data_IF_755455631724
#
_entry.id   IF_755455631724
#
_cell.length_a   1.000
_cell.length_b   1.000
_cell.length_c   1.000
_cell.angle_alpha   90.00
_cell.angle_beta   90.00
_cell.angle_gamma   90.00
#
_symmetry.space_group_name_H-M   'P 1'
#
loop_
_entity.id
_entity.type
_entity.pdbx_description
1 polymer ?
#
# COMPACT_ATOMS: atom_id res chain seq x y z
N UNK A 1 -3.34 6.39 -11.28
CA UNK A 1 -3.76 7.25 -11.08
C UNK A 1 -4.92 6.84 -9.88
N UNK A 2 -5.55 7.74 -8.75
CA UNK A 2 -6.81 7.43 -8.05
C UNK A 2 -7.89 6.57 -8.76
N UNK A 3 -8.40 5.79 -8.06
CA UNK A 3 -9.50 4.83 -8.81
C UNK A 3 -10.82 5.86 -8.61
N UNK A 4 -11.00 6.44 -7.53
CA UNK A 4 -11.88 7.06 -7.01
C UNK A 4 -11.94 8.37 -6.56
N UNK A 5 -13.06 9.49 -6.49
CA UNK A 5 -12.77 10.75 -6.02
C UNK A 5 -12.50 11.14 -4.70
N UNK A 6 -12.93 10.39 -3.87
CA UNK A 6 -12.64 10.32 -2.15
C UNK A 6 -10.99 10.19 -1.85
N UNK A 7 -10.55 10.05 -2.86
CA UNK A 7 -8.62 9.72 -2.49
C UNK A 7 -7.72 10.84 -3.21
N UNK A 8 -8.69 11.97 -2.98
CA UNK A 8 -7.94 13.63 -3.41
C UNK A 8 -7.49 13.71 -2.49
N UNK A 9 -8.18 13.95 -1.21
CA UNK A 9 -7.64 13.68 0.30
C UNK A 9 -6.33 13.68 0.51
N UNK A 10 -5.34 14.21 0.50
CA UNK A 10 -3.62 14.22 0.52
C UNK A 10 -3.55 14.04 2.08
N UNK A 11 -4.66 13.32 3.13
CA UNK A 11 -4.16 13.35 4.48
C UNK A 11 -3.81 11.62 4.73
N UNK A 12 -2.92 11.95 5.70
CA UNK A 12 -2.13 10.40 6.25
C UNK A 12 -3.09 9.10 6.18
N UNK A 13 -4.34 9.14 6.46
CA UNK A 13 -5.15 8.17 6.36
C UNK A 13 -5.44 8.03 5.05
N UNK A 14 -5.86 8.97 4.64
CA UNK A 14 -6.74 8.51 2.64
C UNK A 14 -4.89 7.39 2.16
N UNK A 15 -3.94 7.81 2.18
CA UNK A 15 -2.46 7.83 1.65
C UNK A 15 -2.54 6.12 2.31
N UNK A 16 -2.82 5.95 3.41
CA UNK A 16 -2.30 4.81 3.92
C UNK A 16 -3.54 3.52 3.08
N UNK A 17 -4.77 3.90 3.25
CA UNK A 17 -5.74 3.23 2.71
C UNK A 17 -5.95 2.48 1.56
N UNK A 18 -5.32 3.52 1.00
CA UNK A 18 -5.06 3.54 -1.16
C UNK A 18 -3.58 2.20 -0.87
N UNK A 19 -2.73 2.49 -0.04
CA UNK A 19 -1.65 1.80 -0.62
C UNK A 19 -1.80 0.46 0.22
N UNK A 20 -2.76 0.07 1.35
CA UNK A 20 -3.08 -1.17 2.04
C UNK A 20 -4.05 -1.64 0.93
N UNK A 21 -5.45 -0.93 0.62
CA UNK A 21 -6.00 -1.00 -1.12
C UNK A 21 -5.27 -2.34 -2.35
N UNK A 22 -4.09 -1.63 -2.24
CA UNK A 22 -3.18 -1.55 -3.77
C UNK A 22 -2.52 -2.94 -3.61
N UNK A 23 -1.89 -3.04 -2.15
CA UNK A 23 -1.35 -4.47 -1.84
C UNK A 23 -2.56 -5.63 -1.48
N UNK A 24 -3.40 -5.13 -1.25
CA UNK A 24 -4.44 -6.34 -0.86
C UNK A 24 -4.77 -7.12 -2.29
N UNK A 25 -5.52 -6.21 -3.10
CA UNK A 25 -5.88 -6.20 -4.30
C UNK A 25 -4.84 -6.99 -5.68
N UNK A 26 -3.79 -6.84 -5.28
CA UNK A 26 -2.35 -7.04 -6.21
C UNK A 26 -2.71 -6.14 -7.48
N UNK A 27 -1.72 -6.54 -8.77
CA UNK A 27 -1.92 -5.89 -9.90
C UNK A 27 -1.02 -5.10 -9.86
N UNK A 28 -0.44 -4.81 -9.04
CA UNK A 28 0.32 -3.23 -9.55
C UNK A 28 1.38 -3.77 -10.43
N UNK A 29 2.00 -3.09 -11.12
CA UNK A 29 3.06 -3.56 -12.03
C UNK A 29 3.95 -3.36 -11.78
N UNK A 30 4.60 -4.75 -11.15
CA UNK A 30 6.34 -4.28 -10.48
C UNK A 30 6.90 -4.51 -11.64
N UNK A 31 7.74 -3.66 -11.55
CA UNK A 31 9.12 -3.78 -12.19
C UNK A 31 10.49 -4.85 -11.78
N UNK A 32 10.41 -6.17 -11.80
CA UNK A 32 11.56 -7.11 -11.24
C UNK A 32 13.00 -6.19 -11.42
N UNK A 33 14.18 -6.17 -10.55
CA UNK A 33 15.42 -6.03 -10.89
C UNK A 33 16.10 -6.69 -11.80
N UNK A 34 15.56 -7.68 -12.74
CA UNK A 34 15.96 -8.32 -13.71
C UNK A 34 15.17 -7.58 -15.34
N UNK A 35 14.32 -6.58 -15.12
CA UNK A 35 13.78 -5.69 -16.16
C UNK A 35 12.30 -6.27 -16.18
N UNK A 36 11.74 -7.52 -16.19
CA UNK A 36 10.45 -7.94 -16.13
C UNK A 36 9.46 -7.49 -15.74
N UNK A 37 8.28 -7.56 -16.18
CA UNK A 37 7.06 -6.76 -15.32
C UNK A 37 6.28 -8.08 -14.96
N UNK A 38 5.64 -8.20 -13.69
CA UNK A 38 5.19 -8.91 -13.20
C UNK A 38 4.18 -8.17 -12.52
N UNK A 39 2.98 -8.07 -12.22
CA UNK A 39 1.75 -8.72 -11.83
C UNK A 39 2.19 -8.85 -10.38
N UNK A 40 1.81 -7.97 -9.28
CA UNK A 40 1.89 -8.30 -7.73
C UNK A 40 1.05 -8.87 -7.68
N UNK A 41 0.95 -10.25 -6.81
CA UNK A 41 0.19 -11.24 -6.53
C UNK A 41 -0.70 -10.64 -5.48
N UNK A 42 -2.00 -10.80 -5.31
CA UNK A 42 -2.71 -10.12 -4.52
C UNK A 42 -2.67 -11.38 -2.77
N UNK A 43 -2.53 -10.30 -2.08
CA UNK A 43 -2.16 -10.25 -0.89
C UNK A 43 -3.63 -11.08 -0.10
N UNK A 44 -3.56 -12.35 0.31
CA UNK A 44 -4.88 -13.03 0.52
C UNK A 44 -4.85 -13.61 1.98
N UNK A 45 -3.50 -13.88 2.23
CA UNK A 45 -3.51 -14.22 3.52
C UNK A 45 -3.71 -13.46 4.85
N UNK A 46 -4.42 -13.81 5.91
CA UNK A 46 -4.53 -12.88 7.16
C UNK A 46 -3.39 -12.53 7.64
N UNK A 47 -2.50 -13.07 7.52
CA UNK A 47 -0.89 -13.19 8.45
C UNK A 47 -0.60 -12.04 7.55
N UNK A 48 -0.57 -11.84 6.37
CA UNK A 48 0.41 -11.32 5.12
C UNK A 48 -0.28 -10.19 5.72
N UNK A 49 -1.93 -9.86 5.66
CA UNK A 49 -2.71 -8.82 5.74
C UNK A 49 -2.34 -7.70 7.09
N UNK A 50 -2.30 -8.96 8.42
CA UNK A 50 -1.77 -8.26 9.47
C UNK A 50 -0.10 -7.68 9.60
N UNK A 51 0.53 -8.63 9.28
CA UNK A 51 1.93 -7.68 8.79
C UNK A 51 2.03 -6.72 8.00
N UNK A 52 1.24 -6.27 6.96
CA UNK A 52 1.11 -5.18 5.94
C UNK A 52 0.55 -3.99 6.91
N UNK A 53 -0.74 -4.01 7.89
CA UNK A 53 -1.51 -2.95 8.75
C UNK A 53 0.04 -2.48 9.82
N UNK A 54 0.43 -3.80 10.64
CA UNK A 54 1.56 -3.51 11.47
C UNK A 54 2.80 -2.71 10.47
N UNK A 55 3.13 -2.87 9.36
CA UNK A 55 4.42 -1.98 8.90
C UNK A 55 3.56 -0.53 8.69
N UNK A 56 2.87 -0.49 8.06
CA UNK A 56 2.12 0.59 7.74
C UNK A 56 1.62 1.58 9.04
N UNK A 57 1.49 0.82 9.87
CA UNK A 57 1.18 1.77 11.37
C UNK A 57 2.64 2.25 11.77
N UNK A 58 3.83 1.54 11.43
CA UNK A 58 4.83 1.58 12.03
C UNK A 58 5.37 3.48 11.28
N UNK A 59 5.06 2.73 9.93
CA UNK A 59 5.40 3.85 8.58
C UNK A 59 4.63 5.18 8.90
N UNK A 60 3.51 5.28 9.48
CA UNK A 60 2.46 6.76 9.92
C UNK A 60 3.08 6.84 11.10
N UNK A 61 3.51 6.43 12.82
CA UNK A 61 4.36 6.97 13.49
C UNK A 61 5.82 7.33 13.18
N UNK A 62 6.70 6.82 12.56
CA UNK A 62 7.79 7.65 11.96
C UNK A 62 7.30 8.93 11.46
N UNK A 63 6.24 8.89 10.18
CA UNK A 63 6.38 9.91 8.98
C UNK A 63 5.69 11.28 10.58
N UNK A 64 4.95 10.69 11.75
CA UNK A 64 4.33 11.55 12.89
C UNK A 64 5.65 12.32 13.54
N UNK A 65 6.78 11.78 13.65
CA UNK A 65 8.05 12.23 14.04
C UNK A 65 9.04 12.93 13.42
N UNK A 66 8.87 12.92 12.24
CA UNK A 66 9.10 13.46 11.00
C UNK A 66 8.51 15.14 10.63
N UNK A 67 7.53 15.36 11.51
CA UNK A 67 6.84 16.78 11.41
C UNK A 67 7.50 18.15 12.58
#
# INVERSE_FOLDING_TARGET
MPRRFSDRASNMWTTFSRVQESLIKGGIRRRSKSGSSLPTHAVNGIDQNVKLNRALWILAEEMRKLK
#
